data_IF_427261059616
#
_entry.id   IF_427261059616
#
_cell.length_a   1.000
_cell.length_b   1.000
_cell.length_c   1.000
_cell.angle_alpha   90.00
_cell.angle_beta   90.00
_cell.angle_gamma   90.00
#
_symmetry.space_group_name_H-M   'P 1'
#
loop_
_entity.id
_entity.type
_entity.pdbx_description
1 polymer ?
#
# COMPACT_ATOMS: atom_id res chain seq x y z
N UNK A 1 -4.98 -7.95 -1.01
CA UNK A 1 -4.04 -7.11 -0.20
C UNK A 1 -4.92 -5.16 -0.80
N UNK A 2 -4.88 -4.12 0.06
CA UNK A 2 -5.42 -3.07 0.08
C UNK A 2 -3.92 -2.03 -0.40
N UNK A 3 -4.41 -1.32 -1.35
CA UNK A 3 -3.17 -0.13 -1.34
C UNK A 3 -3.35 0.60 -2.84
N UNK A 4 -2.63 1.35 -3.20
CA UNK A 4 -2.31 2.48 -4.13
C UNK A 4 -1.39 2.13 -5.24
N UNK A 5 -1.55 2.48 -6.35
CA UNK A 5 -0.69 2.39 -7.29
C UNK A 5 -0.74 3.75 -8.67
N UNK A 6 0.23 4.12 -9.01
CA UNK A 6 0.01 4.86 -10.15
C UNK A 6 -0.77 4.21 -11.52
N UNK A 7 -1.73 4.83 -12.54
CA UNK A 7 -2.10 4.66 -13.37
C UNK A 7 -0.74 4.75 -14.46
N UNK A 8 0.03 4.24 -14.76
CA UNK A 8 1.90 3.74 -14.82
C UNK A 8 1.65 2.78 -15.06
N UNK A 9 2.62 1.97 -16.24
CA UNK A 9 3.53 0.81 -16.73
C UNK A 9 3.85 0.34 -15.28
N UNK A 10 4.31 0.64 -14.39
CA UNK A 10 4.85 0.03 -13.47
C UNK A 10 3.93 -0.67 -12.34
N UNK A 11 2.91 0.05 -12.50
CA UNK A 11 1.41 0.22 -11.57
C UNK A 11 0.50 -1.33 -12.44
N UNK A 12 0.68 -1.42 -13.82
CA UNK A 12 0.47 -2.35 -14.66
C UNK A 12 0.92 -3.62 -14.30
N UNK A 13 2.17 -3.68 -13.84
CA UNK A 13 3.12 -4.19 -14.17
C UNK A 13 3.40 -5.20 -12.70
N UNK A 14 2.84 -4.33 -11.62
CA UNK A 14 2.97 -4.74 -10.11
C UNK A 14 1.58 -5.63 -9.93
N UNK A 15 0.64 -4.80 -10.69
CA UNK A 15 -0.62 -6.08 -10.33
C UNK A 15 -0.77 -6.81 -11.16
N UNK A 16 0.14 -7.01 -12.26
CA UNK A 16 0.32 -8.67 -12.92
C UNK A 16 0.62 -9.50 -12.12
N UNK A 17 2.01 -9.16 -11.72
CA UNK A 17 2.78 -9.78 -11.20
C UNK A 17 2.35 -10.43 -9.27
N UNK A 18 1.55 -9.20 -8.75
CA UNK A 18 0.74 -10.04 -7.90
C UNK A 18 -0.12 -11.19 -8.05
N UNK A 19 -0.87 -10.64 -9.15
CA UNK A 19 -1.99 -11.78 -9.44
C UNK A 19 -1.42 -13.09 -9.74
N UNK A 20 0.23 -12.96 -10.61
CA UNK A 20 0.26 -14.34 -10.59
C UNK A 20 0.81 -14.86 -9.59
N UNK A 21 1.00 -14.26 -8.75
CA UNK A 21 1.07 -14.87 -7.23
C UNK A 21 -0.01 -15.31 -5.80
N UNK A 22 -1.04 -15.53 -6.87
CA UNK A 22 -2.28 -16.21 -6.20
C UNK A 22 -2.83 -14.44 -5.07
N UNK A 23 -2.30 -13.50 -5.22
CA UNK A 23 -2.77 -12.44 -4.24
C UNK A 23 -4.04 -11.56 -4.94
N UNK A 24 -4.76 -11.45 -4.19
CA UNK A 24 -5.95 -10.95 -4.70
C UNK A 24 -5.62 -9.50 -4.78
N UNK A 25 -6.27 -8.68 -5.61
CA UNK A 25 -5.54 -6.81 -6.12
C UNK A 25 -6.82 -6.70 -6.50
N UNK A 26 -8.22 -6.98 -5.91
CA UNK A 26 -9.23 -5.59 -6.12
C UNK A 26 -9.25 -4.86 -5.40
N UNK A 27 -8.69 -4.64 -4.04
CA UNK A 27 -8.35 -3.90 -3.18
C UNK A 27 -7.49 -2.54 -3.61
N UNK A 28 -6.43 -3.03 -4.63
CA UNK A 28 -5.76 -2.09 -5.58
C UNK A 28 -5.74 -1.00 -6.27
N UNK A 29 -6.31 0.11 -5.75
CA UNK A 29 -6.53 1.83 -6.30
C UNK A 29 -5.50 2.11 -7.22
N UNK A 30 -6.40 2.69 -8.84
CA UNK A 30 -5.00 4.04 -9.35
C UNK A 30 -5.43 4.83 -9.15
N UNK A 31 -4.53 5.76 -9.26
CA UNK A 31 -4.73 7.16 -8.99
C UNK A 31 -3.45 7.46 -10.05
N UNK A 32 -4.17 8.51 -10.83
CA UNK A 32 -3.21 9.22 -11.61
C UNK A 32 -2.18 10.40 -11.27
N UNK A 33 -2.36 11.22 -10.42
CA UNK A 33 -1.85 12.18 -9.44
C UNK A 33 -0.44 11.70 -9.05
N UNK A 34 -0.61 10.28 -8.66
CA UNK A 34 1.17 9.64 -8.05
C UNK A 34 1.14 8.93 -8.88
N UNK A 35 2.89 8.73 -8.95
CA UNK A 35 3.69 7.63 -9.53
C UNK A 35 3.63 6.65 -8.62
N UNK A 36 3.36 5.16 -8.97
CA UNK A 36 4.08 4.17 -8.49
C UNK A 36 5.49 4.43 -7.91
N UNK A 37 5.35 3.68 -6.74
CA UNK A 37 6.56 3.80 -6.04
C UNK A 37 7.69 2.97 -6.70
N UNK A 38 8.80 3.16 -7.45
CA UNK A 38 9.91 2.31 -7.67
C UNK A 38 10.98 2.97 -6.87
N UNK A 39 12.21 1.67 -6.51
CA UNK A 39 13.04 1.66 -6.10
C UNK A 39 14.43 0.93 -6.89
N UNK A 40 14.66 1.60 -8.03
CA UNK A 40 15.82 1.15 -9.12
C UNK A 40 16.84 0.97 -7.95
N UNK A 41 17.77 -0.11 -8.32
CA UNK A 41 19.10 -0.50 -8.13
C UNK A 41 20.11 -0.43 -9.37
N UNK A 42 20.67 -0.13 -10.03
CA UNK A 42 21.70 -0.17 -10.76
C UNK A 42 23.32 -1.02 -10.15
N UNK A 43 23.42 -1.94 -10.27
CA UNK A 43 24.55 -3.02 -9.77
C UNK A 43 25.70 -3.05 -10.86
N UNK A 44 27.28 -3.25 -10.51
CA UNK A 44 27.89 -3.83 -11.24
C UNK A 44 29.31 -3.81 -10.43
N UNK A 45 29.63 -5.21 -10.96
CA UNK A 45 30.65 -5.48 -9.93
C UNK A 45 30.45 -6.04 -8.71
N UNK A 46 29.00 -6.50 -8.35
CA UNK A 46 28.89 -7.00 -6.86
C UNK A 46 28.35 -5.02 -6.52
N UNK A 47 28.70 -4.32 -7.33
CA UNK A 47 28.51 -2.97 -6.11
C UNK A 47 27.54 -2.33 -6.79
N UNK A 48 26.56 -1.62 -5.80
CA UNK A 48 25.43 -0.02 -6.01
C UNK A 48 26.14 0.64 -6.48
N UNK A 49 25.88 0.84 -7.78
CA UNK A 49 26.31 2.12 -8.60
C UNK A 49 25.45 3.57 -8.43
N UNK A 50 24.26 3.28 -8.35
CA UNK A 50 23.53 4.14 -8.89
C UNK A 50 21.82 3.82 -8.04
N UNK A 51 21.22 4.40 -7.31
CA UNK A 51 19.86 4.18 -6.42
C UNK A 51 18.80 5.33 -7.17
N UNK A 52 17.84 5.19 -7.95
CA UNK A 52 16.88 6.24 -8.81
C UNK A 52 15.50 5.52 -8.02
N UNK A 53 15.09 6.69 -7.16
CA UNK A 53 14.19 6.14 -6.24
C UNK A 53 12.87 7.23 -6.90
N UNK A 54 11.91 6.87 -7.85
CA UNK A 54 10.26 7.24 -8.34
C UNK A 54 9.82 7.31 -7.23
N UNK A 55 9.13 8.40 -6.57
CA UNK A 55 8.07 8.01 -4.94
C UNK A 55 7.56 9.52 -5.33
N UNK A 56 6.20 9.51 -4.17
CA UNK A 56 5.71 10.92 -3.30
C UNK A 56 5.18 10.37 -2.09
N UNK A 57 5.66 11.04 -1.48
CA UNK A 57 5.27 11.11 0.14
C UNK A 57 4.04 11.99 0.81
N UNK A 58 3.29 12.77 -0.17
CA UNK A 58 2.03 13.58 0.36
C UNK A 58 1.22 12.63 0.72
N UNK A 59 0.75 12.96 2.04
CA UNK A 59 -0.26 11.97 2.47
C UNK A 59 -1.63 11.89 1.04
N UNK A 60 -2.39 10.53 0.89
CA UNK A 60 -3.24 10.53 0.06
C UNK A 60 -4.69 11.26 0.40
N UNK A 61 -5.26 11.30 -0.62
CA UNK A 61 -6.68 12.00 -0.39
C UNK A 61 -7.51 11.38 0.60
N UNK A 62 -8.64 12.45 1.75
CA UNK A 62 -9.35 12.25 2.69
C UNK A 62 -10.77 10.84 1.73
N UNK A 63 -11.04 11.32 0.24
CA UNK A 63 -11.63 10.40 -0.09
C UNK A 63 -11.11 9.31 -0.92
N UNK A 64 -9.85 8.95 -0.90
CA UNK A 64 -9.19 7.85 -1.10
C UNK A 64 -9.02 7.14 0.07
N UNK A 65 -8.50 7.67 1.48
CA UNK A 65 -8.53 7.32 2.65
C UNK A 65 -10.33 6.37 3.41
N UNK A 66 -11.19 7.42 3.42
CA UNK A 66 -12.12 6.67 3.18
C UNK A 66 -12.49 5.98 2.90
N UNK A 67 -12.26 5.37 1.22
CA UNK A 67 -12.52 4.11 0.28
C UNK A 67 -11.40 3.35 1.24
N UNK A 68 -10.65 3.31 1.43
CA UNK A 68 -9.81 2.10 1.77
C UNK A 68 -10.25 2.14 3.58
N UNK A 69 -10.95 2.52 4.42
CA UNK A 69 -11.11 2.22 5.60
C UNK A 69 -12.83 1.53 5.19
N UNK A 70 -13.76 2.24 4.34
CA UNK A 70 -14.76 1.62 4.11
C UNK A 70 -14.68 -0.03 3.35
N UNK A 71 -13.80 -0.51 3.19
CA UNK A 71 -13.16 -1.97 1.71
C UNK A 71 -12.59 -2.67 2.94
N UNK A 72 -11.25 -2.49 4.37
CA UNK A 72 -11.15 -2.97 5.03
C UNK A 72 -12.95 -2.92 6.77
N UNK A 73 -13.58 -1.95 6.29
CA UNK A 73 -14.62 -2.29 7.28
C UNK A 73 -15.50 -3.60 7.01
N UNK A 74 -15.52 -3.45 5.89
CA UNK A 74 -16.52 -4.73 4.61
C UNK A 74 -16.07 -5.76 5.01
N UNK A 75 -14.75 -6.10 4.72
CA UNK A 75 -14.20 -7.62 4.38
C UNK A 75 -13.37 -8.01 6.12
N UNK A 76 -13.07 -7.32 6.90
CA UNK A 76 -12.85 -7.37 8.11
C UNK A 76 -13.34 -8.77 8.33
N UNK A 77 -14.61 -9.00 8.79
CA UNK A 77 -15.05 -10.69 9.04
C UNK A 77 -14.20 -11.54 8.09
N UNK A 78 -13.72 -11.43 6.96
CA UNK A 78 -13.26 -12.60 6.07
C UNK A 78 -12.01 -12.68 6.59
N UNK A 79 -11.03 -12.44 7.22
CA UNK A 79 -9.64 -12.18 7.06
C UNK A 79 -9.42 -12.45 8.52
N UNK A 80 -8.04 -13.48 9.16
CA UNK A 80 -7.70 -13.79 9.94
C UNK A 80 -6.79 -12.85 10.25
N UNK A 81 -6.62 -11.69 10.00
CA UNK A 81 -5.28 -10.83 10.69
C UNK A 81 -5.38 -9.70 9.48
N UNK A 82 -4.70 -8.62 10.36
CA UNK A 82 -4.32 -7.78 9.09
C UNK A 82 -2.60 -7.14 9.48
N UNK A 83 -2.10 -6.50 8.52
CA UNK A 83 -0.73 -6.96 8.61
C UNK A 83 -0.65 -5.18 7.69
N UNK A 84 -0.06 -3.64 8.85
CA UNK A 84 -0.02 -2.49 8.13
C UNK A 84 1.70 -2.40 7.92
N UNK A 85 2.18 -2.53 6.53
CA UNK A 85 3.24 -1.99 6.31
C UNK A 85 3.20 -0.88 5.76
N UNK A 86 3.96 0.06 6.98
CA UNK A 86 3.99 1.68 6.60
C UNK A 86 5.67 1.76 6.12
N UNK A 87 5.41 2.70 4.77
CA UNK A 87 6.78 2.96 4.60
C UNK A 87 7.38 4.49 4.20
N UNK A 88 5.90 5.29 5.21
CA UNK A 88 6.23 6.73 5.18
C UNK A 88 5.50 7.03 3.37
N UNK A 89 4.96 6.87 3.16
CA UNK A 89 4.84 7.16 1.57
C UNK A 89 3.28 7.77 1.51
N UNK A 90 2.49 8.28 2.40
CA UNK A 90 1.38 9.31 2.83
C UNK A 90 -0.07 8.33 2.09
N UNK A 91 0.47 6.86 2.38
CA UNK A 91 -1.00 5.89 2.01
C UNK A 91 -1.55 5.43 3.38
N UNK A 92 -0.32 5.79 4.29
CA UNK A 92 -0.89 5.04 5.52
C UNK A 92 -1.12 6.53 5.85
N UNK A 93 -2.06 6.73 6.97
CA UNK A 93 -2.30 7.97 7.90
C UNK A 93 -3.01 7.75 9.10
N UNK A 94 -2.28 8.79 10.06
CA UNK A 94 -2.88 8.67 11.03
C UNK A 94 -4.08 8.10 11.52
N UNK A 95 -5.37 9.09 10.68
CA UNK A 95 -6.35 8.51 10.59
C UNK A 95 -7.22 7.27 10.68
N UNK A 96 -6.47 6.87 9.05
CA UNK A 96 -6.38 5.49 8.88
C UNK A 96 -6.41 4.55 9.62
N UNK A 97 -5.16 4.46 10.14
CA UNK A 97 -4.61 3.28 11.32
C UNK A 97 -5.79 3.64 12.63
N UNK A 98 -6.00 4.92 12.89
CA UNK A 98 -6.95 4.81 14.26
C UNK A 98 -8.44 4.44 13.95
N UNK A 99 -8.90 4.62 12.79
CA UNK A 99 -10.11 4.20 12.58
C UNK A 99 -10.03 2.88 12.59
N UNK A 100 -9.47 2.29 11.91
CA UNK A 100 -9.01 0.74 11.85
C UNK A 100 -9.02 -0.05 12.76
N UNK A 101 -7.83 0.44 14.13
CA UNK A 101 -8.27 0.06 15.73
C UNK A 101 -8.93 0.45 16.50
N UNK A 102 -10.07 1.35 16.11
CA UNK A 102 -11.55 1.28 16.58
C UNK A 102 -12.43 0.75 16.39
N UNK A 103 -12.44 -0.43 15.11
CA UNK A 103 -12.95 -1.51 14.41
C UNK A 103 -13.20 -2.39 15.79
N UNK A 104 -13.72 -2.27 16.93
CA UNK A 104 -13.74 -3.62 17.82
C UNK A 104 -13.51 -5.04 17.58
N UNK A 105 -12.52 -5.99 17.21
CA UNK A 105 -12.55 -6.65 16.97
C UNK A 105 -12.01 -7.67 16.60
N UNK A 106 -12.46 -9.08 17.47
CA UNK A 106 -11.47 -10.35 17.79
C UNK A 106 -10.17 -10.40 16.47
N UNK A 107 -9.55 -9.57 15.79
CA UNK A 107 -9.11 -10.09 14.88
C UNK A 107 -7.23 -9.39 14.94
N UNK A 108 -6.45 -10.26 14.72
CA UNK A 108 -5.20 -9.80 15.45
C UNK A 108 -4.63 -8.87 14.24
N UNK A 109 -3.73 -7.92 15.18
CA UNK A 109 -3.54 -6.39 14.01
C UNK A 109 -1.91 -6.07 14.46
N UNK A 110 -0.97 -6.23 13.37
CA UNK A 110 0.11 -5.49 13.48
C UNK A 110 0.94 -4.96 12.60
N UNK A 111 1.25 -3.60 12.88
CA UNK A 111 2.16 -2.60 12.02
C UNK A 111 4.01 -2.52 11.98
N UNK A 112 4.23 -1.68 11.10
CA UNK A 112 5.38 -1.77 11.15
C UNK A 112 5.91 -0.79 11.61
N UNK A 113 6.84 -0.43 12.41
CA UNK A 113 7.56 0.98 13.54
C UNK A 113 7.43 2.45 12.71
N UNK A 114 6.95 2.52 11.73
CA UNK A 114 7.41 3.70 11.20
C UNK A 114 6.09 5.15 11.73
N UNK A 115 5.43 4.92 12.44
CA UNK A 115 4.39 5.53 13.21
C UNK A 115 4.25 6.61 14.50
#
# INVERSE_FOLDING_TARGET
>A
MVGQVGRDQAGKQLVKELRKRGVDVSEIMQNSGRPTTQKMRVIARSQQIVRVDKEVSDYIDANVEKRIFGNVSKNLNNWDGIVISDYAKGCITRGLVQGIKWLKTSTPFCSSPFM
#
